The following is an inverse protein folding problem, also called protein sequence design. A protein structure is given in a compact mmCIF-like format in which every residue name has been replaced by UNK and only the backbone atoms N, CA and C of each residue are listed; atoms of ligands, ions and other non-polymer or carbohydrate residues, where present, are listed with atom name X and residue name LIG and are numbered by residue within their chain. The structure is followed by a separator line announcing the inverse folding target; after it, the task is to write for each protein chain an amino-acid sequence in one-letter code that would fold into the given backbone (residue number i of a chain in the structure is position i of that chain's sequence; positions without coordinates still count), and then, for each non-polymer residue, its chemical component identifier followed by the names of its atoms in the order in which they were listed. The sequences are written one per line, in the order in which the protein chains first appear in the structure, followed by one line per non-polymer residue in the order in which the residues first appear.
data_IF_467475005361
#
_entry.id   IF_467475005361
#
_cell.length_a   1.000
_cell.length_b   1.000
_cell.length_c   1.000
_cell.angle_alpha   90.00
_cell.angle_beta   90.00
_cell.angle_gamma   90.00
#
_symmetry.space_group_name_H-M   'P 1'
#
loop_
_entity.id
_entity.type
_entity.pdbx_description
1 polymer ?
#
# COMPACT_ATOMS: atom_id res chain seq x y z
N UNK A 1 4.98 -4.14 7.63
CA UNK A 1 5.08 -5.16 6.49
C UNK A 1 5.46 -3.64 5.52
N UNK A 2 6.64 -4.13 4.57
CA UNK A 2 7.21 -3.42 3.43
C UNK A 2 6.80 -3.31 2.59
N UNK A 3 5.78 -2.21 1.73
CA UNK A 3 5.47 -1.91 0.34
C UNK A 3 5.80 -2.61 -0.90
N UNK A 4 7.08 -2.64 -0.78
CA UNK A 4 7.88 -3.90 -1.86
C UNK A 4 7.93 -4.74 -2.26
N UNK A 5 7.64 -5.24 -0.52
CA UNK A 5 7.24 -7.14 -0.37
C UNK A 5 6.15 -7.78 -0.67
N UNK A 6 5.27 -6.47 -0.45
CA UNK A 6 3.66 -6.47 -0.80
C UNK A 6 2.96 -6.22 -2.33
N UNK A 7 4.58 -5.50 -3.14
CA UNK A 7 3.88 -5.29 -4.55
C UNK A 7 5.27 -6.77 -5.47
N UNK A 8 5.79 -7.62 -4.68
CA UNK A 8 6.20 -8.23 -5.08
C UNK A 8 5.25 -10.05 -5.58
N UNK A 9 4.75 -9.53 -3.82
CA UNK A 9 3.85 -10.82 -3.27
C UNK A 9 2.42 -11.04 -3.90
N UNK A 10 1.97 -9.64 -4.76
CA UNK A 10 1.21 -9.03 -5.28
C UNK A 10 1.06 -9.76 -6.87
N UNK A 11 3.00 -9.67 -7.26
CA UNK A 11 3.02 -9.98 -9.18
C UNK A 11 3.65 -8.73 -9.47
N UNK A 12 3.88 -7.50 -9.21
CA UNK A 12 4.25 -6.20 -9.43
C UNK A 12 6.18 -6.40 -9.02
N UNK A 13 6.70 -6.26 -10.25
CA UNK A 13 8.11 -6.62 -10.62
C UNK A 13 8.93 -5.01 -9.69
N UNK A 14 7.84 -4.01 -9.82
CA UNK A 14 8.63 -2.69 -9.55
C UNK A 14 7.90 -1.78 -8.36
N UNK A 15 8.01 -1.50 -7.05
CA UNK A 15 7.35 -1.33 -6.22
C UNK A 15 7.14 0.02 -6.07
N UNK A 16 7.68 0.81 -6.85
CA UNK A 16 7.39 2.08 -7.16
C UNK A 16 6.04 2.43 -8.39
N UNK A 17 5.87 1.59 -9.58
CA UNK A 17 4.98 1.31 -9.93
C UNK A 17 3.72 0.97 -9.32
N UNK A 18 4.20 -0.23 -8.19
CA UNK A 18 2.79 -0.74 -7.51
C UNK A 18 2.13 0.74 -6.91
N UNK A 19 2.93 0.96 -6.37
CA UNK A 19 2.60 2.35 -5.12
C UNK A 19 2.06 3.59 -6.26
N UNK A 20 2.71 3.71 -6.89
CA UNK A 20 1.70 4.47 -8.18
C UNK A 20 0.00 4.13 -8.67
N UNK A 21 0.40 2.71 -9.01
CA UNK A 21 -0.89 2.50 -9.44
C UNK A 21 -1.83 2.36 -8.39
N UNK A 22 -1.57 2.00 -6.99
CA UNK A 22 -2.02 1.88 -6.10
C UNK A 22 -3.24 3.04 -5.91
N UNK A 23 -2.11 4.09 -5.55
CA UNK A 23 -2.23 5.49 -5.54
C UNK A 23 -4.00 5.98 -6.45
N UNK A 24 -3.72 5.88 -7.41
CA UNK A 24 -5.07 6.23 -8.68
C UNK A 24 -6.24 5.29 -8.22
N UNK A 25 -5.80 4.23 -8.52
CA UNK A 25 -6.99 3.37 -7.79
C UNK A 25 -7.70 3.37 -6.42
N UNK A 26 -7.00 3.75 -5.40
CA UNK A 26 -7.48 3.55 -3.93
C UNK A 26 -7.43 5.10 -3.78
N UNK A 27 -6.69 6.41 -3.92
CA UNK A 27 -6.66 7.34 -3.70
C UNK A 27 -6.22 7.80 -2.47
N UNK A 28 -4.89 6.60 -2.11
CA UNK A 28 -3.97 6.91 -1.20
C UNK A 28 -2.69 6.18 -1.21
N UNK A 29 -1.51 6.22 -0.84
CA UNK A 29 -0.83 5.79 -0.62
C UNK A 29 -0.80 4.04 0.18
N UNK A 30 -0.36 3.16 -0.39
CA UNK A 30 -0.10 1.82 0.04
C UNK A 30 0.34 1.75 1.65
N UNK A 31 1.29 2.77 2.34
CA UNK A 31 1.91 3.23 3.40
C UNK A 31 0.92 3.44 4.36
N UNK A 32 0.00 4.50 3.47
CA UNK A 32 -1.26 5.31 4.34
C UNK A 32 -2.42 4.22 4.67
N UNK A 33 -2.75 3.00 3.76
CA UNK A 33 -3.77 2.02 3.75
C UNK A 33 -3.01 1.19 4.71
N UNK A 34 -1.81 0.58 4.88
CA UNK A 34 -1.01 -0.30 5.80
C UNK A 34 -1.78 0.40 7.56
N UNK A 35 -0.87 1.98 7.52
CA UNK A 35 -1.10 2.29 9.01
C UNK A 35 -2.72 2.55 8.78
N UNK A 36 -3.83 2.98 8.27
CA UNK A 36 -5.35 2.96 8.78
C UNK A 36 -5.80 1.80 8.90
N UNK A 37 -5.59 0.68 8.12
CA UNK A 37 -6.25 -0.72 8.45
C UNK A 37 -5.27 -1.72 9.14
N UNK A 38 -4.37 -2.08 9.20
CA UNK A 38 -3.46 -2.97 9.67
C UNK A 38 -2.77 -2.28 10.94
N UNK A 39 -2.75 -1.44 11.64
CA UNK A 39 -2.21 -0.74 12.57
C UNK A 39 -3.20 -0.33 13.62
N UNK A 40 -4.70 -0.47 13.40
CA UNK A 40 -5.83 -0.34 13.95
C UNK A 40 -5.54 0.20 15.03
N UNK A 41 -5.82 2.07 14.21
CA UNK A 41 -7.05 2.70 15.51
C UNK A 41 -7.66 3.41 14.31
N UNK A 42 -8.69 2.67 15.14
CA UNK A 42 -10.80 3.23 15.31
C UNK A 42 -10.22 5.01 15.83
N UNK A 43 -9.46 5.40 14.49
CA UNK A 43 -9.32 6.98 15.33
C UNK A 43 -10.93 7.43 15.39
N UNK A 44 -11.53 8.26 16.32
CA UNK A 44 -12.87 8.62 16.84
C UNK A 44 -13.17 9.53 15.64
#
# INVERSE_FOLDING_TARGET
MRVSELAYAVGFNDPKYFSACFKKEFGMLPSEYIERFIQGEDKP
#
